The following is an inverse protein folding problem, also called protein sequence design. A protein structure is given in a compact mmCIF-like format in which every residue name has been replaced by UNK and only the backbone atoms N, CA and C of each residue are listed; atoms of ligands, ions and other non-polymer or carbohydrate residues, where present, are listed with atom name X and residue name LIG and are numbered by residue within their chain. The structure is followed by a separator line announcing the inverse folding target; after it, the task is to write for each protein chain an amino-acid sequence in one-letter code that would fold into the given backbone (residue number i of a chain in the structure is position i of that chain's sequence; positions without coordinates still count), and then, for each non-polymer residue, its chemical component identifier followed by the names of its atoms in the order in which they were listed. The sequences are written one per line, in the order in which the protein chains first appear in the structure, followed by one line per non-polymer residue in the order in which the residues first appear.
data_IF_580714587442
#
_entry.id   IF_580714587442
#
_cell.length_a   1.000
_cell.length_b   1.000
_cell.length_c   1.000
_cell.angle_alpha   90.00
_cell.angle_beta   90.00
_cell.angle_gamma   90.00
#
_symmetry.space_group_name_H-M   'P 1'
#
loop_
_entity.id
_entity.type
_entity.pdbx_description
1 polymer ?
#
# COMPACT_ATOMS: atom_id res chain seq x y z
N UNK A 1 -32.11 -15.92 -22.26
CA UNK A 1 -30.66 -15.54 -20.67
C UNK A 1 -29.72 -15.12 -21.63
N UNK A 2 -29.39 -13.82 -21.17
CA UNK A 2 -28.20 -12.84 -21.55
C UNK A 2 -27.29 -13.11 -20.27
N UNK A 3 -26.01 -12.81 -21.18
CA UNK A 3 -25.08 -12.53 -20.08
C UNK A 3 -24.90 -12.04 -19.21
N UNK A 4 -24.78 -12.02 -17.65
CA UNK A 4 -24.51 -11.28 -16.36
C UNK A 4 -23.84 -10.28 -16.57
N UNK A 5 -23.69 -8.99 -15.96
CA UNK A 5 -23.04 -7.75 -16.17
C UNK A 5 -21.66 -7.98 -15.58
N UNK A 6 -20.72 -8.74 -15.58
CA UNK A 6 -19.61 -8.71 -14.79
C UNK A 6 -18.44 -8.76 -15.88
N UNK A 7 -18.84 -9.17 -17.62
CA UNK A 7 -17.99 -9.64 -17.72
C UNK A 7 -17.56 -8.15 -18.75
N UNK A 8 -18.35 -6.98 -19.12
CA UNK A 8 -17.74 -6.35 -19.67
C UNK A 8 -17.14 -5.21 -19.02
N UNK A 9 -16.55 -5.22 -18.08
CA UNK A 9 -16.20 -4.83 -16.59
C UNK A 9 -14.39 -4.95 -17.14
N UNK A 10 -14.16 -6.31 -17.37
CA UNK A 10 -12.78 -6.63 -17.86
C UNK A 10 -12.08 -6.57 -18.64
N UNK A 11 -13.18 -6.47 -19.92
CA UNK A 11 -12.32 -6.06 -20.98
C UNK A 11 -12.38 -4.45 -21.43
N UNK A 12 -13.08 -3.61 -20.53
CA UNK A 12 -12.54 -2.20 -20.74
C UNK A 12 -11.07 -2.16 -19.83
N UNK A 13 -10.85 -2.59 -18.65
CA UNK A 13 -9.61 -2.57 -17.95
C UNK A 13 -7.91 -2.90 -18.86
N UNK A 14 -8.22 -4.27 -19.49
CA UNK A 14 -7.10 -4.62 -20.32
C UNK A 14 -6.69 -4.02 -21.86
N UNK A 15 -7.95 -3.03 -22.46
CA UNK A 15 -7.87 -2.03 -23.59
C UNK A 15 -6.91 -0.68 -22.85
N UNK A 16 -7.36 -0.29 -21.88
CA UNK A 16 -6.71 1.05 -21.21
C UNK A 16 -5.42 0.69 -20.57
N UNK A 17 -4.50 -0.77 -20.01
CA UNK A 17 -3.21 -1.50 -19.32
C UNK A 17 -2.47 -1.19 -20.90
N UNK A 18 -3.53 -1.96 -21.85
CA UNK A 18 -2.35 -1.66 -23.42
C UNK A 18 -1.51 -0.65 -24.00
N UNK A 19 -2.56 0.92 -23.40
CA UNK A 19 -2.11 2.01 -23.96
C UNK A 19 -0.92 2.54 -23.54
N UNK A 20 -0.38 2.06 -22.44
CA UNK A 20 0.51 3.05 -21.34
C UNK A 20 1.98 2.47 -21.72
N UNK A 21 1.60 1.40 -22.35
CA UNK A 21 3.70 0.72 -22.35
C UNK A 21 3.76 1.11 -24.00
N UNK A 22 3.63 2.13 -24.04
CA UNK A 22 4.37 3.36 -25.22
C UNK A 22 5.97 3.70 -24.27
N UNK A 23 6.91 2.90 -24.47
CA UNK A 23 8.37 2.92 -23.56
C UNK A 23 8.98 3.92 -25.11
N UNK A 24 9.33 4.58 -24.68
CA UNK A 24 10.53 5.31 -25.63
C UNK A 24 11.85 4.74 -25.10
N UNK A 25 12.40 3.69 -26.16
CA UNK A 25 13.63 3.01 -26.10
C UNK A 25 14.32 4.38 -26.70
N UNK A 26 14.97 5.13 -25.58
CA UNK A 26 16.61 5.61 -26.58
C UNK A 26 18.08 4.91 -26.29
N UNK A 27 17.55 4.44 -27.53
CA UNK A 27 19.17 3.69 -28.28
C UNK A 27 20.21 4.13 -27.97
N UNK A 28 21.10 3.78 -26.66
CA UNK A 28 21.84 3.65 -26.82
C UNK A 28 23.17 3.13 -27.69
N UNK A 29 23.78 3.93 -28.17
CA UNK A 29 24.67 2.95 -29.87
C UNK A 29 25.26 1.67 -28.73
N UNK A 30 25.61 0.62 -29.07
CA UNK A 30 26.51 -0.37 -28.05
C UNK A 30 28.08 -0.32 -28.51
N UNK A 31 28.45 -0.80 -27.31
CA UNK A 31 30.14 -1.28 -27.60
C UNK A 31 30.10 -2.32 -27.64
N UNK A 32 30.37 -3.47 -28.51
CA UNK A 32 30.43 -4.43 -28.47
C UNK A 32 32.21 -5.19 -29.25
N UNK A 33 32.74 -5.33 -27.96
CA UNK A 33 34.11 -5.94 -28.24
C UNK A 33 34.11 -7.38 -28.67
N UNK A 34 34.24 -7.80 -30.02
CA UNK A 34 34.45 -8.74 -30.42
C UNK A 34 35.54 -9.87 -30.11
N UNK A 35 35.13 -10.74 -29.67
CA UNK A 35 36.07 -12.02 -29.52
C UNK A 35 36.21 -12.70 -30.87
N UNK A 36 37.83 -12.54 -31.57
CA UNK A 36 37.99 -13.67 -32.52
C UNK A 36 37.92 -15.12 -32.05
N UNK A 37 37.55 -15.76 -33.31
CA UNK A 37 37.37 -17.49 -33.48
C UNK A 37 38.28 -17.85 -34.65
N UNK A 38 38.92 -18.62 -34.93
CA UNK A 38 39.02 -18.77 -36.45
C UNK A 38 38.45 -19.58 -37.20
N UNK A 39 38.06 -19.70 -38.93
CA UNK A 39 38.13 -20.60 -39.69
C UNK A 39 36.59 -21.01 -39.93
N UNK A 40 36.25 -20.42 -41.51
CA UNK A 40 36.32 -21.96 -42.54
C UNK A 40 35.96 -21.39 -43.19
N UNK A 41 36.88 -21.38 -44.91
CA UNK A 41 36.80 -20.63 -46.06
C UNK A 41 35.70 -21.46 -47.12
N UNK A 42 34.85 -20.11 -47.65
CA UNK A 42 33.75 -20.61 -48.41
C UNK A 42 34.43 -19.79 -49.22
N UNK A 43 34.50 -19.66 -50.43
CA UNK A 43 34.62 -18.52 -51.74
C UNK A 43 33.81 -18.97 -52.66
N UNK A 44 32.58 -18.22 -52.44
CA UNK A 44 31.56 -17.79 -53.15
C UNK A 44 31.69 -16.30 -53.71
N UNK A 45 31.86 -16.32 -54.67
CA UNK A 45 32.28 -14.53 -55.52
C UNK A 45 31.35 -14.14 -55.78
N UNK A 46 31.00 -13.16 -55.31
CA UNK A 46 29.92 -12.21 -55.15
C UNK A 46 30.36 -10.97 -56.21
N UNK A 47 30.36 -10.49 -57.12
CA UNK A 47 30.38 -8.89 -57.85
C UNK A 47 30.86 -7.85 -56.87
N UNK A 48 31.54 -6.88 -57.43
CA UNK A 48 32.33 -6.30 -56.86
C UNK A 48 31.00 -4.99 -56.52
N UNK A 49 30.90 -4.84 -55.03
CA UNK A 49 29.93 -3.95 -54.12
C UNK A 49 30.69 -2.79 -54.09
N UNK A 50 30.59 -1.55 -54.89
CA UNK A 50 31.54 -0.49 -54.87
C UNK A 50 31.02 0.17 -53.42
N UNK A 51 31.61 0.12 -52.33
CA UNK A 51 31.63 1.10 -51.40
C UNK A 51 32.48 2.72 -51.49
N UNK A 52 31.30 3.10 -52.24
CA UNK A 52 31.81 4.34 -51.57
C UNK A 52 31.70 4.80 -50.08
N UNK A 53 32.59 5.44 -49.19
CA UNK A 53 31.71 5.60 -48.10
C UNK A 53 31.29 7.14 -47.89
N UNK A 54 30.91 7.50 -48.56
CA UNK A 54 30.22 8.73 -48.91
C UNK A 54 28.80 9.45 -48.09
N UNK A 55 28.41 8.66 -46.74
CA UNK A 55 26.64 9.22 -46.69
C UNK A 55 26.97 9.47 -45.29
N UNK A 56 28.05 9.90 -44.34
CA UNK A 56 28.35 10.64 -43.57
C UNK A 56 29.78 10.98 -42.73
N UNK A 57 29.80 12.27 -44.00
CA UNK A 57 30.70 13.50 -43.58
C UNK A 57 30.66 13.89 -42.06
N UNK A 58 30.98 13.01 -40.85
CA UNK A 58 31.44 13.91 -39.81
C UNK A 58 33.34 14.15 -39.42
N UNK A 59 33.46 14.02 -40.75
CA UNK A 59 35.45 14.81 -40.48
C UNK A 59 35.40 16.16 -40.66
N UNK A 60 34.80 17.19 -40.62
CA UNK A 60 35.06 18.46 -41.06
C UNK A 60 34.09 19.16 -39.79
N UNK A 61 34.03 18.84 -38.21
CA UNK A 61 34.19 20.16 -37.41
C UNK A 61 35.77 20.41 -36.89
N UNK A 62 37.09 20.75 -37.85
CA UNK A 62 37.85 21.01 -37.45
C UNK A 62 37.60 22.36 -36.38
N UNK A 63 37.55 22.35 -35.70
CA UNK A 63 37.80 23.84 -34.56
C UNK A 63 39.21 24.45 -34.76
N UNK A 64 39.18 24.85 -36.38
CA UNK A 64 40.30 25.55 -36.66
C UNK A 64 40.28 26.62 -37.21
N UNK A 65 39.78 27.92 -36.51
CA UNK A 65 40.06 29.10 -36.95
C UNK A 65 38.90 29.92 -35.76
N UNK A 66 39.91 30.55 -34.99
CA UNK A 66 39.67 31.76 -33.89
C UNK A 66 38.18 32.80 -34.06
N UNK A 67 36.75 31.85 -34.09
CA UNK A 67 36.00 32.60 -34.80
C UNK A 67 35.87 33.65 -33.86
N UNK A 68 35.79 35.13 -34.38
CA UNK A 68 35.26 36.50 -33.84
C UNK A 68 35.10 36.45 -32.79
N UNK A 69 34.76 36.63 -31.34
CA UNK A 69 34.29 37.05 -30.30
C UNK A 69 33.32 37.56 -30.30
N UNK A 70 32.73 38.60 -31.14
CA UNK A 70 31.11 39.07 -31.78
C UNK A 70 30.48 38.72 -32.22
N UNK A 71 30.41 37.57 -32.71
CA UNK A 71 29.66 36.37 -32.84
C UNK A 71 29.01 34.73 -31.83
N UNK A 72 29.51 34.77 -31.22
CA UNK A 72 29.75 33.53 -30.09
C UNK A 72 28.52 34.12 -28.91
N UNK A 73 28.53 35.79 -28.62
CA UNK A 73 27.59 35.94 -27.45
C UNK A 73 26.34 35.99 -27.82
N UNK A 74 26.02 36.29 -29.09
CA UNK A 74 24.20 36.19 -29.06
C UNK A 74 23.62 34.64 -29.13
N UNK A 75 24.65 33.92 -30.30
CA UNK A 75 24.30 32.59 -30.12
C UNK A 75 24.16 32.29 -28.58
N UNK A 76 25.08 32.35 -27.65
CA UNK A 76 25.06 31.67 -26.05
C UNK A 76 23.81 32.49 -25.62
N UNK A 77 23.55 33.55 -25.60
CA UNK A 77 22.12 34.19 -25.22
C UNK A 77 21.36 33.38 -25.81
N UNK A 78 20.92 33.20 -26.86
CA UNK A 78 20.13 32.80 -27.69
C UNK A 78 19.70 30.74 -27.09
N UNK A 79 20.96 30.58 -26.88
CA UNK A 79 20.56 28.82 -26.53
C UNK A 79 20.32 29.05 -24.85
N UNK A 80 20.95 30.26 -24.08
CA UNK A 80 20.55 30.41 -22.65
C UNK A 80 18.66 30.55 -22.49
N UNK A 81 18.56 31.79 -23.35
CA UNK A 81 17.11 31.76 -23.20
C UNK A 81 16.07 30.56 -23.72
N UNK A 82 16.50 30.17 -24.59
CA UNK A 82 16.06 29.03 -25.27
C UNK A 82 15.67 28.09 -23.93
N UNK A 83 16.81 27.76 -23.04
CA UNK A 83 16.85 26.33 -22.30
C UNK A 83 15.96 26.87 -20.77
N UNK A 84 16.05 28.43 -20.53
CA UNK A 84 15.13 29.03 -19.80
C UNK A 84 14.10 28.78 -19.92
N UNK A 85 13.34 28.81 -21.20
CA UNK A 85 12.12 29.24 -21.53
C UNK A 85 12.10 27.43 -21.79
N UNK A 86 12.17 26.76 -22.12
CA UNK A 86 12.02 24.96 -22.30
C UNK A 86 11.78 24.69 -20.52
N UNK A 87 12.92 25.08 -19.66
CA UNK A 87 12.35 24.71 -18.17
C UNK A 87 11.53 25.15 -17.70
N UNK A 88 10.92 26.55 -18.12
CA UNK A 88 9.83 27.29 -17.47
C UNK A 88 8.59 26.52 -18.03
N UNK A 89 8.74 26.24 -19.32
CA UNK A 89 7.62 25.47 -19.72
C UNK A 89 7.29 24.13 -19.12
N UNK A 90 8.43 23.03 -19.35
CA UNK A 90 8.30 22.37 -18.93
C UNK A 90 7.57 21.98 -17.37
N UNK A 91 8.70 22.01 -16.35
CA UNK A 91 8.60 22.10 -15.26
C UNK A 91 6.63 21.70 -15.34
N UNK A 92 5.74 23.02 -15.31
CA UNK A 92 4.48 23.12 -14.90
C UNK A 92 3.59 21.79 -15.67
N UNK A 93 4.56 21.55 -16.52
CA UNK A 93 3.54 20.53 -17.66
C UNK A 93 3.92 18.79 -16.49
N UNK A 94 4.51 18.88 -16.28
CA UNK A 94 5.51 18.10 -15.69
C UNK A 94 4.79 17.59 -13.91
N UNK A 95 4.62 19.01 -13.57
CA UNK A 95 4.11 19.36 -11.84
C UNK A 95 2.88 18.91 -12.30
N UNK A 96 2.10 19.50 -13.17
CA UNK A 96 0.44 19.06 -13.82
C UNK A 96 0.42 17.59 -13.84
N UNK A 97 1.34 17.14 -14.05
CA UNK A 97 1.03 15.23 -14.46
C UNK A 97 1.34 14.61 -13.05
N UNK A 98 2.23 14.88 -12.39
CA UNK A 98 2.44 14.55 -11.49
C UNK A 98 0.81 14.48 -10.22
N UNK A 99 0.38 15.76 -10.28
CA UNK A 99 -0.69 16.44 -9.46
C UNK A 99 -1.93 15.45 -9.97
N UNK A 100 -2.35 14.94 -10.82
CA UNK A 100 -3.25 14.80 -11.70
C UNK A 100 -3.28 13.15 -11.21
N UNK A 101 -1.90 12.70 -11.26
CA UNK A 101 -1.28 10.78 -11.17
C UNK A 101 -2.09 10.98 -9.46
N UNK A 102 -0.92 11.42 -8.69
CA UNK A 102 -1.36 11.58 -7.29
C UNK A 102 -3.10 11.49 -6.93
N UNK A 103 -3.57 12.54 -7.46
CA UNK A 103 -5.27 12.56 -7.30
C UNK A 103 -6.02 11.91 -7.77
N UNK A 104 -5.39 10.88 -8.72
CA UNK A 104 -6.11 9.56 -9.52
C UNK A 104 -5.89 8.13 -8.86
N UNK A 105 -4.43 8.04 -7.81
CA UNK A 105 -4.29 7.27 -7.03
C UNK A 105 -4.90 7.29 -5.59
N UNK A 106 -5.38 8.86 -5.22
CA UNK A 106 -6.26 8.76 -4.05
C UNK A 106 -7.44 8.35 -4.68
N UNK A 107 -7.93 8.80 -5.74
CA UNK A 107 -9.74 8.34 -5.71
C UNK A 107 -9.84 6.92 -6.23
N UNK A 108 -8.78 6.66 -6.54
CA UNK A 108 -9.04 4.65 -6.40
C UNK A 108 -8.59 4.21 -5.72
N UNK A 109 -7.79 4.54 -4.55
CA UNK A 109 -7.66 3.78 -3.21
C UNK A 109 -9.28 3.95 -2.29
N UNK A 110 -9.80 5.34 -2.35
CA UNK A 110 -10.73 5.68 -1.73
C UNK A 110 -12.23 4.96 -2.50
N UNK A 111 -12.44 4.38 -3.48
CA UNK A 111 -12.96 3.79 -4.30
C UNK A 111 -12.88 2.23 -3.76
N UNK A 112 -11.72 1.83 -3.66
CA UNK A 112 -11.35 0.54 -3.19
C UNK A 112 -11.89 0.50 -1.95
N UNK A 113 -11.44 0.90 -0.87
CA UNK A 113 -11.77 0.95 0.30
C UNK A 113 -13.46 1.51 0.63
N UNK A 114 -14.39 2.12 -0.42
CA UNK A 114 -15.86 1.45 -0.17
C UNK A 114 -16.09 0.54 -0.63
N UNK A 115 -15.86 0.02 -1.77
CA UNK A 115 -15.97 -1.14 -2.29
C UNK A 115 -16.10 -2.15 -0.98
N UNK A 116 -14.76 -2.39 -0.38
CA UNK A 116 -13.91 -3.17 0.77
C UNK A 116 -15.18 -2.90 2.00
N UNK A 117 -15.40 -1.61 2.20
CA UNK A 117 -16.01 -1.52 4.03
C UNK A 117 -17.24 -1.21 3.85
N UNK A 118 -17.84 -0.58 2.37
CA UNK A 118 -19.70 -0.76 2.33
C UNK A 118 -19.96 -2.16 2.74
N UNK A 119 -19.84 -3.16 2.21
CA UNK A 119 -20.65 -4.62 2.67
C UNK A 119 -20.20 -5.15 4.21
N UNK A 120 -19.08 -4.40 4.45
CA UNK A 120 -18.60 -5.50 5.58
C UNK A 120 -19.19 -4.82 7.36
N UNK A 121 -19.45 -3.39 6.58
CA UNK A 121 -20.53 -2.67 7.33
C UNK A 121 -21.74 -2.91 7.26
N UNK A 122 -22.35 -2.98 6.34
CA UNK A 122 -23.87 -3.77 6.02
C UNK A 122 -24.20 -4.53 7.12
N UNK A 123 -22.77 -5.88 6.57
CA UNK A 123 -23.08 -7.22 7.24
C UNK A 123 -22.83 -6.75 8.94
N UNK A 124 -22.06 -6.17 9.11
CA UNK A 124 -22.20 -5.68 10.69
C UNK A 124 -23.26 -5.31 11.18
N UNK A 125 -23.85 -4.24 10.78
CA UNK A 125 -25.12 -3.71 11.69
C UNK A 125 -26.45 -4.81 11.06
N UNK A 126 -26.64 -5.74 10.17
CA UNK A 126 -26.96 -6.65 9.85
C UNK A 126 -27.53 -7.41 11.07
N UNK A 127 -26.24 -7.89 11.71
CA UNK A 127 -25.67 -8.71 12.56
C UNK A 127 -26.14 -8.07 13.79
N UNK A 128 -26.11 -7.19 14.08
CA UNK A 128 -26.45 -6.26 15.46
C UNK A 128 -28.09 -6.38 15.64
N UNK A 129 -28.75 -6.05 14.31
CA UNK A 129 -30.74 -6.43 14.57
C UNK A 129 -30.61 -7.49 14.81
N UNK A 130 -29.98 -8.43 14.14
CA UNK A 130 -30.31 -9.96 14.27
C UNK A 130 -29.97 -10.46 15.43
N UNK A 131 -28.87 -10.05 16.66
CA UNK A 131 -29.05 -10.32 17.65
C UNK A 131 -30.16 -9.75 18.65
N UNK A 132 -31.13 -9.33 18.44
CA UNK A 132 -31.72 -8.78 19.33
C UNK A 132 -33.10 -9.34 19.57
N UNK A 133 -33.83 -10.78 18.91
CA UNK A 133 -34.96 -11.34 18.65
C UNK A 133 -35.26 -12.48 18.35
N UNK A 134 -34.76 -13.47 18.50
CA UNK A 134 -35.04 -14.50 18.01
C UNK A 134 -34.38 -15.61 19.09
N UNK A 135 -34.95 -16.31 20.00
CA UNK A 135 -34.89 -17.09 21.02
C UNK A 135 -36.01 -17.79 20.83
N UNK A 136 -35.84 -19.35 19.72
CA UNK A 136 -37.32 -19.82 19.27
C UNK A 136 -37.47 -21.19 20.29
N UNK A 137 -39.12 -20.93 20.17
CA UNK A 137 -40.28 -21.61 20.83
C UNK A 137 -40.17 -21.60 22.34
N UNK A 138 -39.91 -20.29 23.29
CA UNK A 138 -40.73 -20.33 24.52
C UNK A 138 -42.23 -19.76 24.35
N UNK A 139 -43.20 -20.47 24.86
CA UNK A 139 -44.21 -19.66 24.70
C UNK A 139 -43.69 -17.89 25.22
N UNK A 140 -45.27 -17.32 25.04
CA UNK A 140 -45.38 -15.65 25.24
C UNK A 140 -45.33 -15.57 26.37
N UNK A 141 -44.44 -15.56 27.48
CA UNK A 141 -44.16 -15.11 28.25
C UNK A 141 -44.50 -13.62 28.74
N UNK A 142 -45.08 -12.68 29.09
CA UNK A 142 -45.78 -11.19 28.89
C UNK A 142 -43.96 -10.65 29.93
N UNK A 143 -43.59 -9.83 28.80
CA UNK A 143 -42.52 -9.20 28.93
C UNK A 143 -42.65 -8.08 30.31
N UNK A 144 -42.32 -8.66 31.42
CA UNK A 144 -42.52 -8.30 32.40
C UNK A 144 -41.64 -7.04 32.56
N UNK A 145 -41.47 -6.07 33.16
CA UNK A 145 -40.45 -5.31 33.00
C UNK A 145 -39.23 -5.45 34.02
N UNK A 146 -38.70 -5.79 33.39
CA UNK A 146 -37.05 -6.59 34.34
C UNK A 146 -36.72 -5.52 35.45
N UNK A 147 -37.58 -5.70 36.37
CA UNK A 147 -36.98 -4.96 37.96
C UNK A 147 -35.43 -5.60 37.98
N UNK A 148 -34.67 -4.17 38.13
CA UNK A 148 -32.98 -4.74 38.40
C UNK A 148 -32.94 -5.64 38.58
N UNK A 149 -32.40 -6.67 38.64
CA UNK A 149 -31.68 -7.73 39.38
C UNK A 149 -30.97 -7.61 40.92
N UNK A 150 -31.94 -7.50 41.87
CA UNK A 150 -31.02 -7.26 42.62
C UNK A 150 -30.54 -8.11 43.38
N UNK A 151 -29.44 -8.27 42.92
CA UNK A 151 -27.84 -9.19 42.86
C UNK A 151 -27.78 -8.89 44.84
N UNK A 152 -28.32 -10.20 45.64
CA UNK A 152 -27.52 -9.56 46.84
C UNK A 152 -26.26 -9.47 47.29
N UNK A 153 -26.18 -8.68 47.76
CA UNK A 153 -24.97 -8.13 47.97
C UNK A 153 -23.50 -9.10 47.75
N UNK A 154 -22.26 -9.03 47.13
CA UNK A 154 -21.57 -10.33 47.18
C UNK A 154 -21.09 -9.53 48.68
N UNK A 155 -20.53 -11.03 49.39
CA UNK A 155 -19.56 -11.14 50.57
C UNK A 155 -18.20 -10.62 50.30
N UNK A 156 -17.60 -9.21 51.24
CA UNK A 156 -16.58 -8.36 50.98
C UNK A 156 -15.29 -8.95 50.41
N UNK A 157 -14.96 -10.24 50.25
CA UNK A 157 -13.82 -11.22 50.40
C UNK A 157 -14.29 -12.37 48.70
N UNK A 158 -15.22 -12.42 47.96
CA UNK A 158 -16.33 -13.15 47.58
C UNK A 158 -15.61 -13.06 45.97
N UNK A 159 -14.80 -11.97 45.31
CA UNK A 159 -14.43 -11.09 43.94
C UNK A 159 -13.32 -12.16 44.12
N UNK A 160 -12.97 -13.03 43.28
CA UNK A 160 -12.08 -13.80 42.19
C UNK A 160 -11.02 -12.40 42.06
N UNK A 161 -9.19 -12.52 42.57
CA UNK A 161 -8.85 -11.39 42.03
C UNK A 161 -8.72 -11.82 40.22
N UNK A 162 -8.77 -10.17 40.03
CA UNK A 162 -8.82 -9.81 38.43
C UNK A 162 -7.14 -10.73 37.63
N UNK A 163 -7.93 -11.78 36.80
CA UNK A 163 -6.64 -12.16 36.23
C UNK A 163 -5.09 -11.02 35.51
N UNK A 164 -5.70 -10.03 35.80
CA UNK A 164 -4.67 -9.01 35.15
C UNK A 164 -3.65 -8.17 36.49
N UNK A 165 -4.19 -8.72 37.85
CA UNK A 165 -4.00 -8.26 39.00
C UNK A 165 -2.77 -9.35 39.78
N UNK A 166 -2.71 -10.32 39.07
CA UNK A 166 -1.38 -11.08 39.45
C UNK A 166 -0.18 -10.55 38.51
N UNK A 167 0.56 -11.15 39.41
CA UNK A 167 1.93 -11.23 38.76
C UNK A 167 2.49 -13.05 38.77
N UNK A 168 2.66 -13.29 37.94
CA UNK A 168 2.42 -12.64 36.11
C UNK A 168 0.99 -12.71 35.96
N UNK A 169 0.41 -12.28 34.89
CA UNK A 169 -0.74 -12.66 34.33
C UNK A 169 -1.36 -14.02 34.42
N UNK A 170 -2.36 -14.24 35.03
CA UNK A 170 -3.33 -15.45 35.04
C UNK A 170 -3.87 -15.48 33.53
N UNK A 171 -3.30 -16.23 32.52
CA UNK A 171 -3.86 -16.52 31.18
C UNK A 171 -4.71 -17.76 30.99
N UNK A 172 -5.02 -18.32 32.07
CA UNK A 172 -6.37 -19.53 32.11
C UNK A 172 -7.86 -19.27 31.38
N UNK A 173 -8.26 -18.08 31.11
CA UNK A 173 -8.89 -17.32 30.33
C UNK A 173 -8.77 -17.61 29.31
N UNK A 174 -7.50 -17.45 29.06
CA UNK A 174 -7.12 -18.02 27.00
C UNK A 174 -7.45 -18.82 26.41
N UNK A 175 -7.15 -19.96 26.78
CA UNK A 175 -7.77 -21.41 26.03
C UNK A 175 -8.87 -21.34 26.35
N UNK A 176 -9.50 -21.01 27.79
CA UNK A 176 -11.74 -21.19 27.72
C UNK A 176 -11.94 -20.37 26.59
N UNK A 177 -11.84 -19.50 26.32
CA UNK A 177 -12.32 -18.68 25.12
C UNK A 177 -12.87 -18.78 23.78
N UNK A 178 -12.01 -19.63 23.16
CA UNK A 178 -11.97 -20.18 22.00
C UNK A 178 -13.34 -21.11 22.10
N UNK A 179 -13.27 -22.10 23.03
CA UNK A 179 -14.11 -22.99 23.66
C UNK A 179 -15.64 -22.95 24.02
N UNK A 180 -15.49 -21.27 24.73
CA UNK A 180 -16.90 -21.07 24.61
C UNK A 180 -17.47 -20.05 23.69
N UNK A 181 -16.34 -19.05 23.18
CA UNK A 181 -17.26 -18.30 21.84
C UNK A 181 -17.04 -18.60 21.00
N UNK A 182 -16.66 -19.51 20.49
CA UNK A 182 -15.90 -19.85 19.00
C UNK A 182 -15.99 -18.94 17.84
N UNK A 183 -16.62 -19.20 16.86
CA UNK A 183 -16.75 -17.90 15.66
C UNK A 183 -17.00 -16.60 16.20
N UNK A 184 -17.39 -16.21 17.59
CA UNK A 184 -18.07 -14.91 18.41
C UNK A 184 -16.56 -14.15 18.85
N UNK A 185 -15.64 -14.81 19.16
CA UNK A 185 -14.10 -14.36 19.50
C UNK A 185 -13.66 -13.41 18.46
N UNK A 186 -14.20 -12.08 18.76
CA UNK A 186 -12.98 -11.14 17.67
C UNK A 186 -11.69 -10.85 18.17
N UNK A 187 -11.61 -11.44 19.48
CA UNK A 187 -9.72 -10.81 19.98
C UNK A 187 -9.96 -11.41 21.26
N UNK A 188 -8.67 -11.22 21.78
CA UNK A 188 -8.15 -11.03 23.24
C UNK A 188 -7.28 -9.58 23.69
N UNK A 189 -7.77 -9.21 24.55
CA UNK A 189 -7.60 -7.72 25.18
C UNK A 189 -6.34 -8.22 26.75
N UNK A 190 -4.82 -7.96 26.46
CA UNK A 190 -4.14 -8.33 27.09
C UNK A 190 -4.44 -6.67 28.31
N UNK A 191 -4.85 -7.07 29.13
CA UNK A 191 -5.35 -6.09 30.36
C UNK A 191 -5.73 -4.67 29.78
N UNK A 192 -6.56 -3.87 30.66
CA UNK A 192 -7.30 -2.48 30.48
C UNK A 192 -6.69 -1.54 31.56
N UNK A 193 -6.12 -0.50 30.75
CA UNK A 193 -5.94 0.79 31.33
C UNK A 193 -4.16 0.65 32.16
N UNK A 194 -3.09 0.12 31.04
CA UNK A 194 -1.82 0.04 32.21
C UNK A 194 -1.14 0.93 32.60
N UNK A 195 -1.76 2.02 32.38
CA UNK A 195 -0.96 3.45 32.78
C UNK A 195 -1.48 3.48 33.84
N UNK A 196 -3.05 3.03 34.70
CA UNK A 196 -3.57 3.45 35.37
C UNK A 196 -2.99 2.19 36.66
N UNK A 197 -2.04 1.26 36.36
CA UNK A 197 -1.88 0.08 37.23
C UNK A 197 -1.51 0.55 38.61
N UNK A 198 -0.48 1.57 38.32
CA UNK A 198 0.31 1.99 39.85
C UNK A 198 -0.78 2.64 40.82
N UNK A 199 -1.75 3.77 40.08
CA UNK A 199 -2.53 4.31 40.73
C UNK A 199 -3.93 3.87 41.13
N UNK A 200 -4.03 2.20 40.80
CA UNK A 200 -5.12 1.66 41.15
C UNK A 200 -4.20 0.63 42.28
N UNK A 201 -3.45 0.54 42.50
CA UNK A 201 -2.19 -0.64 43.64
C UNK A 201 -2.59 -1.86 43.06
N UNK A 202 -2.50 -1.97 41.36
CA UNK A 202 -2.66 -3.26 40.78
C UNK A 202 -1.12 -3.66 40.25
N UNK A 203 -0.22 -2.57 40.07
CA UNK A 203 1.44 -2.70 39.97
C UNK A 203 2.39 -1.86 41.12
N UNK A 204 3.73 -2.25 41.62
CA UNK A 204 4.15 -0.97 41.88
C UNK A 204 4.24 0.51 41.59
N UNK A 205 4.67 1.05 42.49
CA UNK A 205 4.38 3.02 41.97
C UNK A 205 5.86 3.13 40.74
N UNK A 206 6.79 1.77 40.73
CA UNK A 206 7.71 1.97 39.78
C UNK A 206 7.10 1.33 37.98
N UNK A 207 6.20 0.82 38.31
CA UNK A 207 5.75 0.51 36.95
C UNK A 207 5.31 1.16 35.93
N UNK A 208 5.83 1.14 34.18
CA UNK A 208 5.20 2.08 33.59
C UNK A 208 5.21 1.09 32.51
N UNK A 209 5.67 1.84 30.74
CA UNK A 209 5.20 1.55 29.70
C UNK A 209 6.30 0.46 29.24
N UNK A 210 7.67 0.30 29.66
CA UNK A 210 8.14 -0.63 29.57
C UNK A 210 8.15 -2.24 30.36
N UNK A 211 7.38 -2.10 31.84
CA UNK A 211 7.60 -3.00 32.32
C UNK A 211 6.15 -3.50 32.03
N UNK A 212 5.32 -2.79 31.63
CA UNK A 212 3.95 -3.50 30.76
C UNK A 212 4.21 -4.46 28.90
N UNK A 213 5.28 -3.54 28.60
CA UNK A 213 5.86 -4.04 27.55
C UNK A 213 6.47 -5.51 27.65
N UNK A 214 7.52 -5.65 29.09
CA UNK A 214 8.24 -6.57 29.15
C UNK A 214 7.19 -8.19 29.77
N UNK A 215 6.24 -7.36 30.27
CA UNK A 215 5.64 -8.66 31.10
C UNK A 215 4.59 -9.18 29.58
N UNK A 216 4.20 -8.48 28.66
CA UNK A 216 3.53 -9.23 27.30
C UNK A 216 4.49 -9.61 26.44
N UNK A 217 5.57 -9.85 26.72
CA UNK A 217 6.44 -10.05 26.08
C UNK A 217 7.31 -11.68 26.30
N UNK A 218 6.71 -11.72 28.03
CA UNK A 218 7.01 -12.97 28.01
C UNK A 218 6.24 -13.84 28.12
N UNK A 219 4.97 -13.59 27.17
CA UNK A 219 3.72 -14.26 26.25
C UNK A 219 3.93 -14.64 25.41
N UNK A 220 4.88 -13.95 24.29
CA UNK A 220 5.65 -14.53 23.27
C UNK A 220 6.43 -15.48 22.82
#
# INVERSE_FOLDING_TARGET
MGPSPPFRLLLGLTLFLSLTHATVTVSTPTQVAFIAAPSQVSTTQTPPLDFTPDLFGWSSFAFGRAARPRVLLPVVVVLLVKSVLLELLVLPVMLLRLVVLRVGILLLLALALRRIFVPVLVAAVERSESASCTLPHLPPSPCAPHSPLSLPPLPPNSRPPSPFTTTPFDLAIVPAAPSILGSYLLGLQAGNEPDMYNLHGHRPATYGPYDYGGEISDFF
#
